data_IF_561738328581
#
_entry.id   IF_561738328581
#
_cell.length_a   1.000
_cell.length_b   1.000
_cell.length_c   1.000
_cell.angle_alpha   90.00
_cell.angle_beta   90.00
_cell.angle_gamma   90.00
#
_symmetry.space_group_name_H-M   'P 1'
#
loop_
_entity.id
_entity.type
_entity.pdbx_description
1 polymer ?
#
# COMPACT_ATOMS: atom_id res chain seq x y z
N UNK A 1 12.84 15.29 18.61
CA UNK A 1 12.54 14.20 17.22
C UNK A 1 12.03 15.24 15.84
N UNK A 2 12.47 15.60 14.97
CA UNK A 2 12.63 15.62 13.35
C UNK A 2 11.09 15.82 13.00
N UNK A 3 10.44 17.03 12.78
CA UNK A 3 9.26 17.11 12.82
C UNK A 3 8.87 16.04 11.10
N UNK A 4 8.14 16.09 10.95
CA UNK A 4 7.65 15.40 10.00
C UNK A 4 6.80 16.42 8.86
N UNK A 5 7.14 16.83 7.16
CA UNK A 5 7.15 17.43 6.86
C UNK A 5 5.98 16.82 5.51
N UNK A 6 4.93 18.05 5.03
CA UNK A 6 3.68 17.79 4.58
C UNK A 6 3.46 19.06 3.66
N UNK A 7 3.19 18.63 2.73
CA UNK A 7 2.49 19.13 1.44
C UNK A 7 1.51 19.09 0.59
N UNK A 8 0.80 20.27 0.49
CA UNK A 8 -0.29 20.03 -0.38
C UNK A 8 -0.26 20.73 -1.49
N UNK A 9 -0.63 20.42 -2.43
CA UNK A 9 -0.89 20.72 -4.41
C UNK A 9 -1.77 20.57 -4.65
N UNK A 10 -2.41 21.38 -5.80
CA UNK A 10 -3.48 21.81 -6.18
C UNK A 10 -3.05 20.71 -7.96
N UNK A 11 -3.76 19.65 -8.13
CA UNK A 11 -3.26 19.62 -10.00
C UNK A 11 -4.18 20.47 -10.77
N UNK A 12 -3.01 21.35 -11.85
CA UNK A 12 -3.34 21.83 -12.56
C UNK A 12 -3.40 21.49 -14.52
N UNK A 13 -4.26 21.63 -14.93
CA UNK A 13 -4.32 21.26 -16.36
C UNK A 13 -4.19 19.41 -16.61
N UNK A 14 -4.54 18.72 -15.58
CA UNK A 14 -4.66 17.63 -15.14
C UNK A 14 -3.17 16.83 -14.93
N UNK A 15 -2.25 17.59 -15.12
CA UNK A 15 -0.79 16.91 -14.81
C UNK A 15 -0.19 16.83 -13.39
N UNK A 16 -0.84 15.59 -13.36
CA UNK A 16 -0.08 14.98 -11.91
C UNK A 16 1.13 14.66 -11.42
N UNK A 17 2.08 14.17 -12.68
CA UNK A 17 3.36 14.35 -12.41
C UNK A 17 3.81 15.34 -12.05
N UNK A 18 3.16 16.74 -12.96
CA UNK A 18 3.87 18.10 -12.33
C UNK A 18 3.85 18.64 -10.51
N UNK A 19 2.76 17.98 -10.64
CA UNK A 19 2.03 18.49 -9.27
C UNK A 19 2.46 17.77 -8.18
N UNK A 20 3.06 16.57 -8.21
CA UNK A 20 3.95 15.36 -7.52
C UNK A 20 4.80 16.15 -7.30
N UNK A 21 5.94 16.28 -8.46
CA UNK A 21 7.20 17.30 -8.59
C UNK A 21 7.32 18.08 -7.49
N UNK A 22 6.67 19.25 -8.00
CA UNK A 22 6.45 20.08 -6.92
C UNK A 22 6.17 19.87 -5.53
N UNK A 23 5.27 19.15 -5.08
CA UNK A 23 5.21 18.34 -3.41
C UNK A 23 6.16 18.11 -3.50
N UNK A 24 7.20 16.90 -3.59
CA UNK A 24 8.53 16.20 -3.03
C UNK A 24 9.27 17.85 -3.21
N UNK A 25 9.18 18.60 -4.17
CA UNK A 25 10.30 19.88 -3.60
C UNK A 25 9.94 20.24 -2.44
N UNK A 26 8.36 21.03 -2.48
CA UNK A 26 8.40 21.91 -0.99
C UNK A 26 8.40 21.16 0.39
N UNK A 27 8.62 19.07 0.06
CA UNK A 27 9.07 18.70 1.53
C UNK A 27 10.48 18.65 1.38
N UNK A 28 11.46 19.08 0.80
CA UNK A 28 12.88 19.31 0.93
C UNK A 28 13.23 18.50 -0.44
N UNK A 29 13.11 18.12 -1.69
CA UNK A 29 13.37 17.71 -2.72
C UNK A 29 13.74 16.63 -2.90
N UNK A 30 13.96 15.72 -3.70
CA UNK A 30 14.16 14.16 -4.26
C UNK A 30 15.14 13.52 -3.37
N UNK A 31 16.65 14.27 -3.81
CA UNK A 31 17.71 13.20 -3.01
C UNK A 31 17.34 13.16 -1.61
N UNK A 32 17.08 13.94 -0.19
CA UNK A 32 16.70 13.54 0.62
C UNK A 32 15.57 12.53 0.71
N UNK A 33 14.77 12.50 -0.36
CA UNK A 33 13.64 11.63 0.29
C UNK A 33 13.49 9.81 -0.84
N UNK A 34 14.48 10.58 -1.67
CA UNK A 34 14.46 9.00 -2.57
C UNK A 34 15.91 9.07 -2.53
N UNK A 35 17.16 8.35 -1.87
CA UNK A 35 18.48 9.04 -2.31
C UNK A 35 18.69 7.76 -3.75
N UNK A 36 19.73 8.23 -4.67
CA UNK A 36 20.16 7.31 -5.78
C UNK A 36 20.63 6.21 -5.07
N UNK A 37 20.64 5.24 -6.05
CA UNK A 37 21.18 3.60 -5.92
C UNK A 37 20.26 3.06 -4.80
N UNK A 38 18.98 3.44 -4.48
CA UNK A 38 18.20 2.72 -3.34
C UNK A 38 17.40 1.95 -4.44
N UNK A 39 16.64 0.87 -3.39
CA UNK A 39 16.12 -0.65 -3.55
C UNK A 39 14.50 0.27 -3.28
N UNK A 40 14.18 0.84 -4.16
CA UNK A 40 12.64 1.13 -3.48
C UNK A 40 11.17 0.37 -4.06
N UNK A 41 10.68 -0.23 -3.04
CA UNK A 41 9.29 -0.47 -3.13
C UNK A 41 8.11 0.49 -3.22
N UNK A 42 7.28 0.38 -4.65
CA UNK A 42 6.03 1.56 -4.53
C UNK A 42 4.79 0.31 -4.20
N UNK A 43 4.14 0.96 -2.93
CA UNK A 43 2.85 -0.09 -2.52
C UNK A 43 2.12 1.32 -2.42
N UNK A 44 1.00 0.47 -3.99
CA UNK A 44 -0.56 1.31 -4.29
C UNK A 44 -1.51 1.18 -2.90
N UNK A 45 -2.61 0.85 -3.24
CA UNK A 45 -3.78 0.56 -2.27
C UNK A 45 -4.51 -0.73 -3.42
N UNK A 46 -4.49 -1.80 -3.25
CA UNK A 46 -5.36 -2.35 -4.19
C UNK A 46 -6.25 -3.21 -3.43
N UNK A 47 -7.43 -3.28 -3.29
CA UNK A 47 -8.95 -4.02 -2.36
C UNK A 47 -9.05 -4.97 -2.99
N UNK A 48 -10.37 -4.13 -4.13
CA UNK A 48 -11.00 -5.46 -4.90
C UNK A 48 -10.43 -5.11 -6.11
N UNK A 49 -10.80 -5.89 -7.24
CA UNK A 49 -10.80 -5.22 -8.57
C UNK A 49 -11.98 -6.12 -9.90
N UNK A 50 -12.74 -6.15 -10.49
CA UNK A 50 -12.58 -4.83 -11.05
C UNK A 50 -13.01 -3.45 -10.52
N UNK A 51 -12.75 -2.42 -10.10
CA UNK A 51 -13.22 -1.14 -10.29
C UNK A 51 -12.21 -0.16 -9.92
N UNK A 52 -12.79 0.99 -10.29
CA UNK A 52 -12.15 2.30 -10.53
C UNK A 52 -12.19 2.93 -8.55
N UNK A 53 -13.19 2.50 -8.23
CA UNK A 53 -12.96 3.32 -6.73
C UNK A 53 -12.34 2.36 -5.74
N UNK A 54 -11.96 3.49 -4.81
CA UNK A 54 -11.26 2.73 -3.69
C UNK A 54 -9.77 2.17 -3.87
N UNK A 55 -9.29 2.24 -5.10
CA UNK A 55 -7.95 2.09 -5.48
C UNK A 55 -7.50 2.73 -5.72
N UNK A 56 -5.69 2.73 -5.36
CA UNK A 56 -5.17 4.06 -5.94
C UNK A 56 -5.18 3.92 -7.60
N UNK A 57 -5.10 5.62 -8.34
CA UNK A 57 -5.52 5.72 -9.57
C UNK A 57 -4.03 5.71 -10.12
N UNK A 58 -4.40 4.97 -11.41
CA UNK A 58 -2.81 4.38 -12.49
C UNK A 58 -2.78 5.84 -12.61
N UNK A 59 -3.06 6.81 -13.11
CA UNK A 59 -2.03 7.99 -13.29
C UNK A 59 -1.18 8.35 -11.85
N UNK A 60 -1.80 8.01 -10.74
CA UNK A 60 -1.30 8.87 -9.78
C UNK A 60 0.31 7.85 -9.11
N UNK A 61 -0.32 6.43 -9.57
CA UNK A 61 0.67 5.51 -9.42
C UNK A 61 1.99 5.39 -10.54
N UNK A 62 1.70 5.75 -11.93
CA UNK A 62 2.74 5.93 -13.03
C UNK A 62 3.26 7.19 -12.72
N UNK A 63 2.75 8.27 -12.39
CA UNK A 63 3.56 9.52 -12.10
C UNK A 63 4.56 9.14 -11.02
N UNK A 64 4.20 8.57 -9.87
CA UNK A 64 5.33 7.90 -9.37
C UNK A 64 6.22 7.30 -9.50
N UNK A 65 5.44 6.49 -9.58
CA UNK A 65 6.91 5.48 -10.75
C UNK A 65 8.00 6.36 -11.52
N UNK A 66 7.37 6.81 -12.22
CA UNK A 66 8.20 7.60 -13.21
C UNK A 66 8.87 8.45 -12.73
N UNK A 67 8.65 9.37 -11.47
CA UNK A 67 9.54 9.79 -10.17
C UNK A 67 10.61 9.38 -9.65
N UNK A 68 10.26 8.28 -9.60
CA UNK A 68 10.97 7.07 -8.87
C UNK A 68 12.18 6.81 -10.08
N UNK A 69 11.81 6.53 -10.75
CA UNK A 69 12.54 6.05 -11.93
C UNK A 69 13.47 6.85 -12.41
N UNK A 70 13.61 8.60 -11.98
CA UNK A 70 14.44 9.68 -12.13
C UNK A 70 15.50 9.15 -11.64
N UNK A 71 15.61 8.98 -10.20
CA UNK A 71 16.60 9.13 -8.80
C UNK A 71 18.15 8.40 -9.42
N UNK A 72 17.51 7.41 -10.55
CA UNK A 72 18.75 6.30 -10.74
C UNK A 72 19.07 5.08 -9.50
N UNK A 73 17.93 4.50 -9.06
CA UNK A 73 17.24 3.44 -8.16
C UNK A 73 18.56 2.21 -8.48
N UNK A 74 18.96 1.46 -7.79
CA UNK A 74 18.88 -0.33 -7.98
C UNK A 74 17.96 -0.60 -8.45
N UNK A 75 17.23 -0.63 -7.44
CA UNK A 75 15.43 -1.57 -8.40
C UNK A 75 14.30 -0.67 -7.92
N UNK A 76 13.46 -1.00 -8.96
CA UNK A 76 12.23 -0.29 -8.32
C UNK A 76 10.59 -2.03 -8.36
N UNK A 77 10.51 -2.34 -7.47
CA UNK A 77 9.19 -3.02 -7.10
C UNK A 77 7.68 -2.35 -7.25
N UNK A 78 6.88 -2.52 -7.88
CA UNK A 78 5.54 -2.20 -7.47
C UNK A 78 5.16 -3.53 -6.27
N UNK A 79 4.68 -3.29 -5.30
CA UNK A 79 4.28 -4.37 -4.45
C UNK A 79 3.09 -4.07 -3.95
N UNK A 80 1.91 -5.31 -3.46
CA UNK A 80 0.65 -5.11 -3.46
C UNK A 80 0.17 -7.00 -2.97
N UNK A 81 -0.52 -6.61 -1.61
CA UNK A 81 -1.13 -7.86 -1.50
C UNK A 81 -2.40 -7.60 -1.38
N UNK A 82 -3.51 -8.04 -2.58
CA UNK A 82 -4.75 -7.07 -2.71
C UNK A 82 -5.58 -7.94 -1.71
N UNK A 83 -6.58 -7.73 -1.24
CA UNK A 83 -7.48 -8.02 0.39
C UNK A 83 -8.41 -8.69 -0.31
N UNK A 84 -9.35 -8.22 -1.37
CA UNK A 84 -10.73 -9.03 -2.09
C UNK A 84 -10.62 -9.60 -2.84
N UNK A 85 -9.58 -9.79 -4.16
CA UNK A 85 -8.90 -10.01 -5.42
C UNK A 85 -8.04 -11.03 -4.91
N UNK A 86 -7.48 -11.97 -6.02
CA UNK A 86 -6.37 -12.06 -6.60
C UNK A 86 -5.34 -11.09 -6.94
N UNK A 87 -4.41 -10.74 -6.68
CA UNK A 87 -3.20 -9.64 -6.59
C UNK A 87 -2.87 -9.70 -8.08
N UNK A 88 -2.66 -11.14 -9.33
CA UNK A 88 -2.02 -11.02 -9.97
C UNK A 88 -3.70 -10.23 -11.04
N UNK A 89 -4.39 -10.48 -10.66
CA UNK A 89 -5.93 -10.45 -11.19
C UNK A 89 -5.90 -9.37 -11.19
N UNK A 90 -6.15 -8.18 -10.00
CA UNK A 90 -5.91 -6.47 -9.77
C UNK A 90 -4.79 -6.06 -10.89
N UNK A 91 -3.39 -6.64 -10.90
CA UNK A 91 -1.95 -6.26 -11.65
C UNK A 91 -2.24 -6.07 -13.03
N UNK A 92 -3.29 -7.31 -13.64
CA UNK A 92 -3.57 -7.50 -15.15
C UNK A 92 -4.72 -6.51 -15.43
N UNK A 93 -5.86 -6.20 -14.52
CA UNK A 93 -6.29 -5.53 -14.97
C UNK A 93 -6.62 -4.38 -14.99
N UNK A 94 -5.27 -3.50 -14.56
CA UNK A 94 -4.50 -2.03 -14.17
C UNK A 94 -3.84 -1.80 -14.92
N UNK A 95 -3.39 -3.17 -15.75
CA UNK A 95 -2.05 -3.13 -16.64
C UNK A 95 -0.97 -2.54 -15.66
N UNK A 96 -0.63 -2.89 -14.73
CA UNK A 96 0.56 -2.55 -14.24
C UNK A 96 1.49 -3.49 -14.13
N UNK A 97 1.91 -4.60 -15.17
CA UNK A 97 2.88 -5.16 -15.59
C UNK A 97 3.55 -3.83 -16.71
N UNK A 98 2.32 -4.00 -17.53
CA UNK A 98 3.00 -3.19 -19.07
C UNK A 98 3.47 -1.55 -18.56
N UNK A 99 2.61 -0.98 -17.49
CA UNK A 99 3.44 0.22 -16.47
C UNK A 99 4.53 -0.10 -15.82
N UNK A 100 5.20 -0.83 -15.16
CA UNK A 100 6.27 -1.41 -14.66
C UNK A 100 7.58 -1.36 -15.67
N UNK A 101 6.87 -2.15 -16.91
CA UNK A 101 7.89 -2.66 -18.12
C UNK A 101 8.33 -0.97 -18.12
N UNK A 102 7.65 -0.29 -18.41
CA UNK A 102 8.27 1.19 -19.00
C UNK A 102 9.13 2.03 -18.48
N UNK A 103 9.12 1.36 -17.05
CA UNK A 103 10.05 2.32 -16.38
C UNK A 103 11.49 1.15 -15.57
N UNK A 104 11.39 0.25 -16.28
CA UNK A 104 12.10 -1.01 -15.41
C UNK A 104 11.76 -1.49 -14.23
N UNK A 105 10.64 -1.58 -13.92
CA UNK A 105 10.32 -1.80 -12.83
C UNK A 105 9.73 -3.57 -12.50
N UNK A 106 9.78 -3.98 -11.27
CA UNK A 106 9.51 -5.45 -11.43
C UNK A 106 8.24 -5.15 -10.77
N UNK A 107 7.49 -5.85 -10.64
CA UNK A 107 6.05 -6.38 -10.19
C UNK A 107 5.80 -7.42 -8.85
N UNK A 108 5.50 -7.00 -7.86
CA UNK A 108 5.41 -8.15 -6.87
C UNK A 108 4.10 -8.29 -5.92
N UNK A 109 3.52 -9.56 -5.86
CA UNK A 109 2.32 -9.99 -5.42
C UNK A 109 2.83 -9.92 -3.79
N UNK A 110 2.64 -9.42 -2.77
CA UNK A 110 2.91 -9.43 -1.28
C UNK A 110 2.24 -10.60 -0.60
N UNK A 111 0.64 -11.13 -1.22
CA UNK A 111 0.32 -11.78 -1.12
C UNK A 111 0.99 -13.30 -0.21
N UNK A 112 1.25 -13.40 -1.37
CA UNK A 112 2.49 -15.39 -1.79
C UNK A 112 4.19 -15.10 -1.49
N UNK A 113 4.28 -13.90 -0.98
CA UNK A 113 5.83 -13.59 -0.99
C UNK A 113 6.38 -14.06 0.08
N UNK A 114 7.47 -14.11 0.60
CA UNK A 114 8.27 -14.94 1.95
C UNK A 114 8.11 -14.15 2.94
N UNK A 115 7.80 -14.54 4.07
CA UNK A 115 8.08 -13.38 4.99
C UNK A 115 9.30 -13.32 5.80
N UNK A 116 9.83 -12.48 6.42
CA UNK A 116 10.52 -12.07 7.65
C UNK A 116 9.86 -11.78 8.66
N UNK A 117 10.47 -12.52 9.66
CA UNK A 117 9.80 -12.38 11.03
C UNK A 117 10.26 -11.56 11.92
N UNK A 118 9.34 -10.73 12.02
CA UNK A 118 9.98 -9.62 12.91
C UNK A 118 8.81 -8.84 14.04
N UNK A 119 10.06 -9.28 15.22
CA UNK A 119 9.30 -9.04 16.43
C UNK A 119 8.82 -7.78 17.15
N UNK A 120 7.67 -7.47 17.69
CA UNK A 120 6.54 -6.92 17.78
C UNK A 120 6.87 -6.43 19.44
N UNK A 121 6.80 -5.08 20.21
CA UNK A 121 6.53 -4.98 21.49
C UNK A 121 5.28 -5.20 21.66
N UNK A 122 5.28 -5.95 23.05
CA UNK A 122 3.79 -6.31 23.82
C UNK A 122 2.82 -5.43 24.19
N UNK A 123 2.71 -4.09 23.56
CA UNK A 123 1.83 -3.52 23.49
C UNK A 123 0.61 -3.74 22.05
N UNK A 124 1.09 -4.15 21.52
CA UNK A 124 0.67 -4.20 20.08
C UNK A 124 -0.36 -5.47 19.88
N UNK A 125 -0.06 -6.23 20.75
CA UNK A 125 -0.73 -7.47 21.21
C UNK A 125 -0.66 -8.87 20.23
N UNK A 126 0.75 -9.26 19.92
CA UNK A 126 1.38 -10.04 18.98
C UNK A 126 2.57 -9.84 19.32
N UNK A 127 3.26 -11.27 19.46
CA UNK A 127 4.56 -11.15 19.62
C UNK A 127 5.74 -10.89 18.32
N UNK A 128 4.91 -10.99 17.37
CA UNK A 128 5.82 -10.61 15.90
C UNK A 128 4.85 -10.53 14.59
N UNK A 129 5.27 -10.23 13.83
CA UNK A 129 4.37 -10.20 12.37
C UNK A 129 5.36 -10.59 11.55
N UNK A 130 4.92 -11.76 10.82
CA UNK A 130 5.56 -12.13 9.43
C UNK A 130 5.34 -10.85 8.07
N UNK A 131 6.57 -10.03 7.82
CA UNK A 131 6.85 -9.12 6.97
C UNK A 131 7.22 -9.54 5.08
N UNK A 132 6.46 -9.15 4.33
CA UNK A 132 7.06 -9.51 2.97
C UNK A 132 8.31 -9.12 2.74
N UNK A 133 9.13 -10.03 2.27
CA UNK A 133 10.48 -9.57 2.15
C UNK A 133 10.91 -8.99 1.59
N UNK A 134 10.10 -8.51 -0.06
CA UNK A 134 10.42 -7.22 -0.62
C UNK A 134 10.17 -6.18 0.42
N UNK A 135 9.35 -5.57 1.50
CA UNK A 135 8.71 -4.64 1.87
C UNK A 135 10.41 -4.65 3.03
N UNK A 136 10.82 -5.54 3.46
CA UNK A 136 11.65 -5.70 4.53
C UNK A 136 13.35 -5.47 3.87
N UNK A 137 13.56 -6.02 3.07
CA UNK A 137 14.91 -5.25 2.00
C UNK A 137 14.50 -4.05 1.28
N UNK A 138 13.52 -3.29 1.36
CA UNK A 138 13.59 -1.99 0.52
C UNK A 138 14.10 -0.55 1.39
N UNK A 139 15.31 -0.26 0.61
CA UNK A 139 15.66 0.65 1.65
C UNK A 139 15.08 1.98 1.61
N UNK A 140 13.82 2.19 0.37
CA UNK A 140 12.51 3.40 0.07
C UNK A 140 11.45 2.35 0.05
N UNK A 141 10.32 2.83 0.88
CA UNK A 141 8.87 2.43 1.06
C UNK A 141 8.05 3.30 0.87
N UNK A 142 7.49 3.55 -0.38
CA UNK A 142 6.66 4.35 -0.92
C UNK A 142 5.46 4.50 -1.02
N UNK A 143 4.91 4.32 0.10
CA UNK A 143 3.16 4.45 0.02
C UNK A 143 1.99 4.93 -0.59
N UNK A 144 1.51 4.95 -1.40
CA UNK A 144 0.68 5.41 -2.32
C UNK A 144 -0.73 5.00 -2.24
N UNK A 145 -1.63 5.58 -0.63
CA UNK A 145 -2.77 5.34 -0.54
C UNK A 145 -4.03 6.41 -0.96
N UNK A 146 -5.34 5.56 -0.96
CA UNK A 146 -6.50 6.44 -1.33
C UNK A 146 -6.73 7.41 -0.42
N UNK A 147 -7.13 8.65 -0.80
CA UNK A 147 -8.35 9.53 -0.01
C UNK A 147 -9.34 8.61 0.40
N UNK A 148 -9.55 8.23 1.22
CA UNK A 148 -10.85 7.74 1.61
C UNK A 148 -11.09 7.51 3.39
N UNK A 149 -12.53 7.91 3.73
CA UNK A 149 -12.93 7.45 4.85
C UNK A 149 -13.48 5.89 5.12
N UNK A 150 -12.97 5.38 6.38
CA UNK A 150 -13.25 4.19 6.66
C UNK A 150 -14.66 4.49 7.71
N UNK A 151 -16.04 3.49 7.01
CA UNK A 151 -16.85 3.23 7.88
C UNK A 151 -17.49 4.24 8.48
N UNK A 152 -17.68 5.91 7.60
CA UNK A 152 -18.79 7.16 8.08
C UNK A 152 -18.06 7.55 9.56
N UNK A 153 -17.90 6.87 10.93
CA UNK A 153 -17.53 8.02 11.77
C UNK A 153 -16.15 7.43 12.42
N UNK A 154 -14.79 6.51 11.77
CA UNK A 154 -14.02 6.48 12.14
C UNK A 154 -12.56 7.59 11.40
N UNK A 155 -12.10 8.48 11.99
CA UNK A 155 -11.38 9.40 11.38
C UNK A 155 -9.90 8.64 10.26
N UNK A 156 -10.37 9.61 8.83
CA UNK A 156 -9.22 9.16 8.25
C UNK A 156 -7.73 8.34 8.28
N UNK A 157 -7.51 7.14 7.69
CA UNK A 157 -6.29 6.02 7.97
C UNK A 157 -5.47 6.34 7.14
N UNK A 158 -5.77 7.09 5.69
CA UNK A 158 -4.68 6.88 4.89
C UNK A 158 -3.07 6.22 4.95
N UNK A 159 -1.99 6.71 5.06
CA UNK A 159 -0.91 6.00 4.99
C UNK A 159 -0.75 5.29 5.95
N UNK A 160 -1.46 4.64 7.08
CA UNK A 160 -1.29 4.10 8.01
C UNK A 160 -1.76 2.73 7.50
N UNK A 161 -3.38 2.84 7.50
CA UNK A 161 -3.56 1.56 6.74
C UNK A 161 -3.64 1.10 5.58
N UNK A 162 -2.75 1.78 4.83
CA UNK A 162 -2.07 1.21 3.47
C UNK A 162 -1.56 -0.03 3.48
N UNK A 163 -1.01 -0.23 4.89
CA UNK A 163 0.32 -1.31 4.80
C UNK A 163 -0.54 -2.79 5.29
N UNK A 164 -1.70 -2.51 5.06
CA UNK A 164 -2.70 -3.96 5.44
C UNK A 164 -2.19 -4.57 4.37
N UNK A 165 -1.62 -4.56 3.54
CA UNK A 165 -1.69 -5.37 2.26
C UNK A 165 -0.26 -6.17 2.41
N UNK A 166 0.52 -5.96 3.38
CA UNK A 166 1.87 -6.37 3.92
C UNK A 166 1.29 -7.51 4.26
N UNK A 167 0.47 -7.97 4.98
CA UNK A 167 -0.32 -8.89 5.60
C UNK A 167 -1.04 -10.19 4.70
N UNK A 168 0.50 -10.79 4.27
CA UNK A 168 0.41 -11.80 2.99
C UNK A 168 0.00 -12.82 3.53
N UNK A 169 -1.46 -13.01 2.65
CA UNK A 169 -2.02 -14.24 2.48
C UNK A 169 -1.61 -15.63 2.84
N UNK A 170 -0.52 -15.68 2.44
CA UNK A 170 0.69 -16.91 2.97
C UNK A 170 0.79 -17.39 4.27
N UNK A 171 1.08 -16.11 4.94
CA UNK A 171 1.06 -16.46 6.47
C UNK A 171 -0.38 -16.22 7.47
N UNK A 172 -1.19 -15.07 6.95
CA UNK A 172 -2.00 -14.76 7.77
C UNK A 172 -3.58 -14.92 7.15
N UNK A 173 -3.45 -15.87 5.87
CA UNK A 173 -4.44 -16.56 4.73
C UNK A 173 -5.50 -15.17 3.80
N UNK A 174 -6.20 -15.87 3.16
CA UNK A 174 -7.49 -14.29 2.43
C UNK A 174 -8.32 -14.69 3.43
N UNK A 175 -9.05 -13.64 3.23
CA UNK A 175 -10.02 -13.18 4.20
C UNK A 175 -10.28 -12.65 5.84
N UNK A 176 -10.89 -12.09 5.86
CA UNK A 176 -11.16 -11.38 7.57
C UNK A 176 -11.28 -12.82 8.31
N UNK A 177 -11.57 -13.61 8.02
CA UNK A 177 -12.21 -15.34 8.79
C UNK A 177 -11.36 -16.61 7.78
N UNK A 178 -10.22 -16.10 7.74
CA UNK A 178 -9.72 -17.62 6.86
C UNK A 178 -9.60 -18.46 8.62
N UNK A 179 -8.78 -18.20 9.32
CA UNK A 179 -8.59 -18.90 10.34
C UNK A 179 -9.76 -19.62 11.18
N UNK A 180 -10.72 -18.74 11.15
CA UNK A 180 -11.97 -19.32 11.31
C UNK A 180 -12.91 -20.12 10.49
N UNK A 181 -12.95 -20.14 9.38
CA UNK A 181 -13.51 -20.78 8.22
C UNK A 181 -12.64 -22.02 8.14
N UNK A 182 -11.26 -21.65 8.08
CA UNK A 182 -10.60 -23.63 8.22
C UNK A 182 -11.61 -24.40 9.65
N UNK A 183 -12.00 -24.03 10.82
CA UNK A 183 -12.43 -24.71 11.57
C UNK A 183 -13.87 -25.03 11.25
N UNK A 184 -14.57 -24.65 10.15
CA UNK A 184 -15.72 -24.38 10.08
C UNK A 184 -16.18 -25.63 8.94
N UNK A 185 -15.72 -25.06 7.70
CA UNK A 185 -16.22 -25.29 6.86
C UNK A 185 -14.56 -25.56 5.60
N UNK A 186 -13.97 -26.38 5.86
CA UNK A 186 -12.56 -26.71 5.61
C UNK A 186 -12.47 -27.25 4.07
N UNK A 187 -13.49 -27.61 2.99
CA UNK A 187 -13.65 -27.73 1.99
C UNK A 187 -13.66 -26.46 1.08
N UNK A 188 -13.96 -25.44 2.18
CA UNK A 188 -13.96 -23.92 1.27
C UNK A 188 -12.35 -23.37 1.01
N UNK A 189 -11.66 -24.21 1.91
CA UNK A 189 -10.30 -23.55 2.25
C UNK A 189 -9.12 -24.49 1.23
N UNK A 190 -9.01 -23.24 0.68
CA UNK A 190 -6.94 -24.11 -0.64
C UNK A 190 -6.25 -24.35 0.73
N UNK A 191 -5.37 -25.05 0.54
CA UNK A 191 -4.29 -25.12 1.11
C UNK A 191 -3.13 -23.79 0.76
N UNK A 192 -3.38 -22.51 1.98
CA UNK A 192 -2.54 -21.31 1.39
C UNK A 192 -3.60 -20.14 1.19
N UNK A 193 -4.87 -20.32 1.53
CA UNK A 193 -6.15 -19.36 1.96
C UNK A 193 -6.29 -19.71 3.29
N UNK A 194 -5.57 -20.37 4.29
CA UNK A 194 -5.94 -19.81 5.27
C UNK A 194 -4.10 -19.64 6.29
N UNK A 195 -4.27 -19.06 7.06
CA UNK A 195 -2.91 -18.50 7.84
C UNK A 195 -2.94 -19.33 8.78
N UNK A 196 -1.38 -19.33 9.03
CA UNK A 196 -1.21 -20.05 10.02
C UNK A 196 -0.95 -19.22 11.13
N UNK A 197 -0.41 -17.75 11.13
CA UNK A 197 -0.36 -16.22 12.02
C UNK A 197 -1.83 -15.90 11.93
N UNK A 198 -1.87 -15.18 13.23
CA UNK A 198 -3.49 -14.12 13.68
C UNK A 198 -3.81 -13.34 12.25
N UNK A 199 -5.10 -13.43 11.95
CA UNK A 199 -5.28 -12.77 10.71
C UNK A 199 -5.42 -11.52 11.49
N UNK A 200 -5.66 -10.06 10.49
CA UNK A 200 -5.26 -9.12 10.54
C UNK A 200 -6.54 -7.97 11.07
N UNK A 201 -7.61 -9.02 11.36
CA UNK A 201 -8.39 -7.91 12.56
C UNK A 201 -8.41 -8.48 13.70
N UNK A 202 -6.92 -9.52 14.29
CA UNK A 202 -6.43 -9.49 15.58
C UNK A 202 -5.49 -9.09 16.29
N UNK A 203 -5.20 -8.88 17.07
CA UNK A 203 -6.63 -8.39 18.11
C UNK A 203 -7.34 -7.41 18.29
N UNK A 204 -7.17 -6.64 17.38
CA UNK A 204 -7.92 -5.75 16.77
C UNK A 204 -7.29 -4.98 15.26
N UNK A 205 -8.08 -4.04 14.71
CA UNK A 205 -7.85 -3.45 13.28
C UNK A 205 -6.45 -2.40 13.88
N UNK A 206 -6.42 -1.52 14.65
CA UNK A 206 -6.14 -0.58 15.15
C UNK A 206 -4.43 -0.83 15.51
N UNK A 207 -4.33 -2.45 16.41
CA UNK A 207 -3.38 -3.07 16.62
C UNK A 207 -2.53 -3.92 15.69
N UNK A 208 -3.34 -3.98 14.66
CA UNK A 208 -2.62 -4.46 13.26
C UNK A 208 -2.23 -3.48 12.19
N UNK A 209 -2.87 -2.20 12.20
CA UNK A 209 -2.39 -1.51 11.87
C UNK A 209 -1.07 -0.73 12.31
N UNK A 210 -0.88 -0.38 13.80
CA UNK A 210 0.28 -0.62 14.51
C UNK A 210 1.39 -1.21 14.85
N UNK A 211 0.57 -2.11 14.89
CA UNK A 211 2.28 -3.75 14.32
C UNK A 211 3.01 -3.33 13.02
N UNK A 212 1.97 -3.36 11.61
CA UNK A 212 2.52 -3.35 10.30
C UNK A 212 3.85 -1.62 10.51
N UNK A 213 2.70 -0.73 10.51
CA UNK A 213 3.62 0.56 10.39
C UNK A 213 5.12 0.63 11.53
N UNK A 214 4.82 -0.34 12.99
CA UNK A 214 6.01 -0.35 13.91
C UNK A 214 7.51 -0.77 12.99
N UNK A 215 7.00 -2.46 12.37
CA UNK A 215 7.62 -3.31 11.48
C UNK A 215 8.66 -2.96 10.39
N UNK A 216 7.74 -1.86 9.64
CA UNK A 216 8.04 -0.88 8.26
C UNK A 216 7.44 -0.05 8.43
N UNK A 217 8.06 1.50 8.68
CA UNK A 217 7.28 2.59 8.75
C UNK A 217 7.48 2.98 7.19
N UNK A 218 6.44 3.54 6.40
CA UNK A 218 6.63 4.35 5.04
C UNK A 218 7.93 5.39 5.26
N UNK A 219 8.75 5.24 4.19
CA UNK A 219 9.81 6.79 4.00
C UNK A 219 8.90 7.90 3.27
N UNK A 220 8.16 7.52 2.28
CA UNK A 220 7.20 8.42 1.44
C UNK A 220 5.99 8.21 1.53
N UNK A 221 4.91 9.23 1.52
CA UNK A 221 3.31 8.67 1.32
C UNK A 221 3.19 9.49 0.67
N UNK A 222 2.70 9.40 -0.69
CA UNK A 222 1.56 9.85 -1.70
C UNK A 222 0.43 9.55 -1.56
N UNK A 223 -0.76 10.58 -1.23
CA UNK A 223 -1.52 10.18 -0.93
C UNK A 223 -2.64 10.35 -2.55
N UNK A 224 -2.88 9.27 -2.97
CA UNK A 224 -3.76 9.91 -3.87
C UNK A 224 -5.38 10.54 -3.80
N UNK A 225 -5.55 11.73 -4.04
CA UNK A 225 -6.57 12.46 -3.47
C UNK A 225 -7.20 13.30 -5.30
N UNK A 226 -7.32 12.35 -6.22
CA UNK A 226 -7.78 12.66 -7.16
C UNK A 226 -9.47 12.62 -7.41
N UNK A 227 -9.28 11.62 -6.58
CA UNK A 227 -10.58 10.96 -5.79
C UNK A 227 -10.76 10.81 -4.87
N UNK A 228 -11.73 11.10 -3.73
CA UNK A 228 -11.97 11.63 -2.48
C UNK A 228 -13.39 10.37 -1.87
N UNK A 229 -13.35 9.31 -1.18
CA UNK A 229 -14.68 8.84 -0.63
C UNK A 229 -14.95 8.94 0.77
N UNK A 230 -16.21 9.04 1.22
CA UNK A 230 -16.86 9.40 2.44
C UNK A 230 -17.12 7.99 3.16
N UNK A 231 -16.39 6.99 2.66
CA UNK A 231 -16.60 5.61 3.20
C UNK A 231 -17.99 5.32 3.15
N UNK A 232 -19.13 5.82 2.82
CA UNK A 232 -20.33 5.26 2.60
C UNK A 232 -20.23 5.03 1.15
N UNK A 233 -19.77 5.02 0.12
CA UNK A 233 -19.93 4.54 -1.18
C UNK A 233 -19.70 5.78 -2.30
N UNK A 234 -20.02 7.35 -1.49
CA UNK A 234 -19.59 7.80 -2.29
C UNK A 234 -18.70 8.90 -2.53
N UNK A 235 -18.19 8.84 -4.01
CA UNK A 235 -17.15 9.60 -4.48
C UNK A 235 -17.39 10.88 -4.75
N UNK A 236 -16.21 12.14 -4.68
CA UNK A 236 -16.22 13.21 -4.95
C UNK A 236 -14.84 13.44 -6.53
N UNK A 237 -14.66 14.13 -6.72
CA UNK A 237 -13.56 14.08 -7.88
C UNK A 237 -12.45 15.65 -7.39
N UNK A 238 -11.87 15.36 -6.53
CA UNK A 238 -11.30 16.30 -6.24
C UNK A 238 -10.39 17.44 -6.48
N UNK A 239 -9.67 16.86 -7.27
CA UNK A 239 -9.06 17.62 -8.31
C UNK A 239 -10.06 18.32 -9.29
N UNK A 240 -10.93 17.97 -9.35
CA UNK A 240 -12.15 19.26 -9.89
C UNK A 240 -13.12 20.31 -9.02
N UNK A 241 -13.01 20.08 -7.74
CA UNK A 241 -13.32 21.04 -6.93
C UNK A 241 -12.93 22.77 -6.64
N UNK A 242 -13.14 23.88 -7.52
CA UNK A 242 -12.59 24.74 -7.85
C UNK A 242 -12.57 25.27 -5.90
#
# INVERSE_FOLDING_TARGET
MRKTKVSLVRIHEQNTYAALKNAIELIGGMEPTIPSGSKILIKPNLVMCPTERGITNPVVLEAVLKLASTTSPKQIVIGEGSADSYTWTSFRLLNIYDMASRYGAEVRDLNVDEGVRVKMPDAVGRDHVMLPRTVAEADIVISVPTFKLWMGDLPMSLSLKNLFGCYGARYYGHNKTSHELAKTDPRRTLQGEVGIERGIHHPSVEQSIAAMNLARPSDLTVIDAIEGSDGKGNYVRMDMLM
#
